data_IF_926893772502
#
_entry.id   IF_926893772502
#
_cell.length_a   1.000
_cell.length_b   1.000
_cell.length_c   1.000
_cell.angle_alpha   90.00
_cell.angle_beta   90.00
_cell.angle_gamma   90.00
#
_symmetry.space_group_name_H-M   'P 1'
#
loop_
_entity.id
_entity.type
_entity.pdbx_description
1 polymer ?
#
# COMPACT_ATOMS: atom_id res chain seq x y z
N UNK A 1 19.71 -7.14 -6.91
CA UNK A 1 19.16 -6.33 -6.18
C UNK A 1 19.87 -5.21 -5.83
N UNK A 2 19.28 -4.16 -6.62
CA UNK A 2 19.50 -2.66 -6.29
C UNK A 2 19.34 -2.04 -5.23
N UNK A 3 20.71 -0.89 -4.77
CA UNK A 3 20.95 -0.74 -3.54
C UNK A 3 19.86 -0.01 -3.10
N UNK A 4 19.42 1.15 -3.93
CA UNK A 4 17.61 1.19 -2.97
C UNK A 4 16.82 0.48 -2.68
N UNK A 5 16.40 -0.46 -2.83
CA UNK A 5 15.72 -2.02 -2.67
C UNK A 5 16.52 -2.77 -1.16
N UNK A 6 17.64 -2.69 -1.33
CA UNK A 6 18.78 -3.56 0.03
C UNK A 6 18.31 -2.12 0.94
N UNK A 7 18.68 -1.39 1.09
CA UNK A 7 18.23 0.06 1.63
C UNK A 7 16.75 -0.05 2.62
N UNK A 8 15.67 0.01 1.60
CA UNK A 8 14.60 -0.24 1.92
C UNK A 8 13.70 -1.10 2.63
N UNK A 9 14.60 -2.30 2.45
CA UNK A 9 14.79 -4.12 2.90
C UNK A 9 15.23 -4.00 4.27
N UNK A 10 16.23 -2.79 4.46
CA UNK A 10 17.13 -2.86 5.96
C UNK A 10 16.42 -2.19 6.70
N UNK A 11 16.27 -0.82 6.21
CA UNK A 11 15.64 0.16 7.08
C UNK A 11 13.69 -0.06 7.46
N UNK A 12 13.01 -1.31 6.94
CA UNK A 12 12.10 -1.64 7.45
C UNK A 12 11.76 -2.88 8.19
N UNK A 13 13.17 -3.37 8.18
CA UNK A 13 13.14 -4.40 9.45
C UNK A 13 13.73 -3.42 10.54
N UNK A 14 14.67 -2.46 10.82
CA UNK A 14 15.02 -2.05 11.46
C UNK A 14 13.65 -1.11 12.52
N UNK A 15 13.29 -0.22 11.51
CA UNK A 15 11.95 0.44 12.18
C UNK A 15 10.66 -0.22 12.23
N UNK A 16 10.97 -1.87 12.46
CA UNK A 16 9.95 -2.25 13.01
C UNK A 16 8.43 -2.99 11.96
N UNK A 17 8.12 -2.60 10.81
CA UNK A 17 7.66 -2.43 10.18
C UNK A 17 7.49 -3.89 9.16
N UNK A 18 8.73 -4.09 8.83
CA UNK A 18 8.59 -5.74 8.35
C UNK A 18 8.48 -6.58 9.40
N UNK A 19 8.66 -5.93 10.39
CA UNK A 19 8.39 -7.13 11.94
C UNK A 19 7.05 -7.21 12.31
N UNK A 20 6.26 -6.51 12.10
CA UNK A 20 4.74 -5.82 12.21
C UNK A 20 3.85 -6.71 10.87
N UNK A 21 4.46 -6.47 10.16
CA UNK A 21 3.75 -6.62 8.34
C UNK A 21 3.74 -9.02 8.54
N UNK A 22 5.16 -9.28 9.12
CA UNK A 22 4.82 -10.34 9.52
C UNK A 22 4.11 -11.09 10.75
N UNK A 23 4.09 -10.13 11.77
CA UNK A 23 3.15 -10.82 12.58
C UNK A 23 1.74 -11.19 11.99
N UNK A 24 1.23 -9.33 11.55
CA UNK A 24 0.00 -9.72 10.77
C UNK A 24 -0.10 -10.82 9.83
N UNK A 25 0.88 -11.45 9.12
CA UNK A 25 0.45 -12.31 8.03
C UNK A 25 0.46 -13.76 8.84
N UNK A 26 1.19 -13.37 10.03
CA UNK A 26 0.83 -14.82 10.86
C UNK A 26 -0.73 -15.10 11.39
N UNK A 27 -0.94 -13.91 12.39
CA UNK A 27 -2.53 -13.75 12.30
C UNK A 27 -3.28 -13.84 11.25
N UNK A 28 -3.46 -13.01 10.18
CA UNK A 28 -4.48 -13.73 9.19
C UNK A 28 -3.70 -15.17 8.08
N UNK A 29 -3.24 -15.45 8.92
CA UNK A 29 -3.00 -17.05 8.32
C UNK A 29 -2.62 -17.03 7.12
N UNK A 30 -1.80 -15.91 6.11
CA UNK A 30 -1.05 -16.16 4.95
C UNK A 30 0.16 -16.63 4.98
N UNK A 31 0.35 -17.58 3.57
CA UNK A 31 1.48 -18.08 3.19
C UNK A 31 2.37 -17.12 2.66
N UNK A 32 3.13 -17.33 3.07
CA UNK A 32 4.41 -16.07 2.62
C UNK A 32 5.33 -17.24 1.73
N UNK A 33 5.42 -16.07 0.49
CA UNK A 33 6.70 -16.44 -0.87
C UNK A 33 7.87 -15.24 -0.65
N UNK A 34 8.90 -15.51 -1.43
CA UNK A 34 9.74 -14.19 -1.46
C UNK A 34 9.45 -13.68 -2.93
N UNK A 35 9.37 -12.19 -2.88
CA UNK A 35 9.02 -11.37 -4.06
C UNK A 35 10.47 -11.07 -4.37
N UNK A 36 9.69 -9.75 -5.53
CA UNK A 36 10.72 -9.18 -6.28
C UNK A 36 11.31 -8.04 -5.07
N UNK A 37 12.50 -7.70 -5.82
CA UNK A 37 13.37 -6.67 -4.43
C UNK A 37 13.56 -6.60 -3.07
N UNK A 38 12.93 -8.05 -2.78
CA UNK A 38 13.29 -8.05 -1.14
C UNK A 38 12.11 -7.92 -0.47
N UNK A 39 10.80 -7.89 -1.23
CA UNK A 39 9.49 -7.73 -0.85
C UNK A 39 9.42 -9.13 -0.80
N UNK A 40 8.14 -9.54 0.71
CA UNK A 40 7.52 -10.81 0.80
C UNK A 40 6.63 -10.96 0.22
N UNK A 41 5.50 -11.77 -0.23
CA UNK A 41 4.56 -11.86 -1.00
C UNK A 41 3.26 -12.87 0.41
N UNK A 42 2.46 -12.21 1.16
CA UNK A 42 1.66 -13.41 1.78
C UNK A 42 0.28 -12.92 1.48
N UNK A 43 0.01 -14.40 0.76
CA UNK A 43 -1.21 -14.37 0.05
C UNK A 43 -1.92 -15.35 1.16
N UNK A 44 -3.65 -15.49 0.74
CA UNK A 44 -4.32 -16.07 1.76
C UNK A 44 -4.25 -15.80 3.16
N UNK A 45 -4.54 -14.08 3.37
CA UNK A 45 -4.85 -13.36 4.35
C UNK A 45 -6.66 -13.36 4.66
N UNK A 46 -6.64 -14.30 5.61
CA UNK A 46 -8.35 -14.00 5.71
C UNK A 46 -9.30 -13.22 6.16
N UNK A 47 -8.69 -12.08 6.75
CA UNK A 47 -9.39 -11.02 7.37
C UNK A 47 -9.90 -10.00 6.01
N UNK A 48 -11.27 -9.27 5.78
CA UNK A 48 -11.40 -8.46 4.75
C UNK A 48 -11.07 -6.79 5.48
N UNK A 49 -10.55 -6.87 6.52
CA UNK A 49 -9.84 -5.28 6.67
C UNK A 49 -8.11 -5.77 6.43
N UNK A 50 -7.96 -4.50 5.92
CA UNK A 50 -8.26 -3.69 5.13
C UNK A 50 -8.79 -4.03 3.66
N UNK A 51 -9.86 -3.30 3.21
CA UNK A 51 -11.13 -3.47 2.04
C UNK A 51 -9.90 -3.01 0.93
N UNK A 52 -9.05 -3.84 0.71
CA UNK A 52 -8.19 -3.34 -0.71
C UNK A 52 -8.20 -5.19 -1.04
N UNK A 53 -7.66 -4.72 -2.63
CA UNK A 53 -6.76 -6.15 -3.12
C UNK A 53 -5.87 -6.65 -2.44
N UNK A 54 -4.82 -5.75 -2.12
CA UNK A 54 -3.67 -5.63 -1.55
C UNK A 54 -3.19 -4.59 -0.69
N UNK A 55 -2.42 -4.98 0.55
CA UNK A 55 -1.79 -3.89 1.21
C UNK A 55 -0.66 -3.94 1.83
N UNK A 56 0.51 -3.24 2.11
CA UNK A 56 1.84 -3.20 2.55
C UNK A 56 2.11 -2.94 3.83
N UNK A 57 2.57 -4.03 4.37
CA UNK A 57 3.26 -3.46 6.25
C UNK A 57 4.80 -3.64 6.14
N UNK A 58 5.56 -2.30 5.78
CA UNK A 58 7.37 -2.70 5.49
C UNK A 58 7.12 -3.15 4.44
N UNK A 59 7.98 -4.33 4.45
CA UNK A 59 8.43 -5.08 3.58
C UNK A 59 7.30 -6.07 2.91
N UNK A 60 6.16 -6.42 3.80
CA UNK A 60 5.44 -7.52 3.66
C UNK A 60 4.06 -7.00 3.28
N UNK A 61 3.52 -7.77 1.28
CA UNK A 61 2.92 -7.52 0.85
C UNK A 61 1.51 -8.25 1.21
N UNK A 62 0.27 -8.08 1.45
CA UNK A 62 -0.26 -8.96 2.13
C UNK A 62 -1.92 -9.34 0.92
N UNK A 63 -2.28 -10.03 0.95
CA UNK A 63 -3.55 -10.40 -0.06
C UNK A 63 -4.32 -11.26 0.47
N UNK A 64 -5.23 -11.12 0.18
CA UNK A 64 -6.43 -12.20 0.32
C UNK A 64 -6.54 -13.49 -0.63
N UNK A 65 -5.91 -12.96 -1.99
CA UNK A 65 -6.02 -13.57 -3.36
C UNK A 65 -4.90 -14.78 -3.13
N UNK A 66 -5.11 -15.79 -4.45
CA UNK A 66 -4.06 -16.95 -4.36
C UNK A 66 -2.62 -16.37 -5.26
N UNK A 67 -2.96 -15.39 -6.06
CA UNK A 67 -1.85 -14.49 -6.35
C UNK A 67 -1.92 -13.24 -6.73
N UNK A 68 -0.63 -12.19 -7.43
CA UNK A 68 -0.67 -10.77 -7.93
C UNK A 68 -0.22 -10.81 -9.22
N UNK A 69 -1.02 -9.54 -9.58
CA UNK A 69 0.04 -9.37 -10.87
C UNK A 69 0.96 -8.72 -10.70
N UNK A 70 1.82 -8.37 -11.84
CA UNK A 70 3.45 -7.57 -11.47
C UNK A 70 2.26 -5.58 -11.73
N UNK A 71 1.87 -5.42 -12.12
CA UNK A 71 1.53 -3.86 -11.83
C UNK A 71 0.99 -3.75 -10.67
N UNK A 72 0.34 -4.40 -9.62
CA UNK A 72 -0.49 -4.36 -8.13
C UNK A 72 1.02 -4.96 -7.35
N UNK A 73 1.82 -5.91 -7.68
CA UNK A 73 3.18 -5.89 -6.91
C UNK A 73 3.72 -4.43 -7.11
N UNK A 74 4.34 -4.18 -7.99
CA UNK A 74 5.30 -2.28 -8.35
C UNK A 74 3.91 -1.61 -7.62
N UNK A 75 3.13 -1.14 -7.28
CA UNK A 75 2.17 -0.68 -6.70
C UNK A 75 2.38 -0.75 -5.02
N UNK A 76 2.07 -2.09 -4.80
CA UNK A 76 2.20 -2.43 -3.34
C UNK A 76 3.71 -2.55 -2.87
N UNK A 77 5.18 -2.45 -4.01
CA UNK A 77 6.49 -1.99 -3.55
C UNK A 77 6.97 -0.69 -3.09
N UNK A 78 6.18 0.09 -4.04
CA UNK A 78 6.21 1.70 -3.52
C UNK A 78 5.53 1.92 -2.58
N UNK A 79 4.88 0.82 -1.87
CA UNK A 79 4.42 1.40 -0.37
C UNK A 79 5.13 1.29 0.38
N UNK A 80 6.07 -0.18 0.32
CA UNK A 80 6.80 -0.58 1.17
C UNK A 80 8.29 0.57 1.26
N UNK A 81 8.32 1.37 0.01
CA UNK A 81 9.58 2.40 -0.01
C UNK A 81 8.79 3.44 1.05
N UNK A 82 7.71 3.97 0.79
CA UNK A 82 6.98 5.39 1.42
C UNK A 82 6.82 4.57 3.28
N UNK A 83 7.06 3.02 3.66
CA UNK A 83 7.20 2.72 4.75
C UNK A 83 8.37 3.25 5.61
N UNK A 84 9.69 2.80 4.50
CA UNK A 84 10.72 3.49 4.82
C UNK A 84 11.13 4.82 5.01
N UNK A 85 10.33 5.47 4.41
CA UNK A 85 10.72 7.14 3.99
C UNK A 85 10.08 7.38 5.64
N UNK A 86 8.74 6.77 5.75
CA UNK A 86 8.14 7.57 7.42
C UNK A 86 8.44 6.81 8.33
N UNK A 87 9.82 6.07 8.57
CA UNK A 87 10.31 5.84 9.40
C UNK A 87 9.44 4.84 10.20
N UNK A 88 8.90 3.90 9.59
CA UNK A 88 8.24 3.00 9.97
C UNK A 88 6.53 3.41 10.52
N UNK A 89 6.01 3.06 11.39
CA UNK A 89 5.15 3.73 12.23
C UNK A 89 4.00 4.56 12.09
N UNK A 90 5.07 5.77 12.03
CA UNK A 90 4.41 7.13 11.60
C UNK A 90 3.80 7.19 10.09
N UNK A 91 4.15 6.30 9.23
CA UNK A 91 3.39 6.21 8.13
C UNK A 91 1.81 5.87 8.31
N UNK A 92 1.48 5.10 9.15
CA UNK A 92 0.16 4.92 9.73
C UNK A 92 -1.21 6.30 10.03
N UNK A 93 -0.73 7.09 10.78
CA UNK A 93 -1.22 8.64 10.91
C UNK A 93 -0.87 9.47 9.12
N UNK A 94 -0.16 9.40 8.74
CA UNK A 94 0.12 10.32 7.55
C UNK A 94 -0.64 9.76 6.48
N UNK A 95 -0.88 8.38 6.53
CA UNK A 95 -1.95 7.67 5.72
C UNK A 95 -3.29 8.02 5.64
N UNK A 96 -3.27 7.18 7.09
CA UNK A 96 -4.84 7.84 7.30
C UNK A 96 -4.95 9.35 6.91
N UNK A 97 -4.63 10.50 7.45
CA UNK A 97 -4.99 11.77 7.46
C UNK A 97 -4.78 11.78 5.50
N UNK A 98 -4.29 11.58 5.00
CA UNK A 98 -4.03 11.64 3.57
C UNK A 98 -5.35 11.01 3.06
N UNK A 99 -5.80 9.39 3.52
CA UNK A 99 -6.41 8.90 2.66
C UNK A 99 -8.00 9.82 2.98
N UNK A 100 -8.26 10.58 4.38
CA UNK A 100 -9.64 11.07 4.70
C UNK A 100 -9.69 12.59 4.36
N UNK A 101 -8.57 13.40 3.67
CA UNK A 101 -8.66 14.74 3.13
C UNK A 101 -9.55 13.87 1.64
N UNK A 102 -8.66 12.95 1.02
CA UNK A 102 -8.97 12.55 -0.12
C UNK A 102 -10.48 12.19 -0.44
N UNK A 103 -11.26 11.70 0.86
CA UNK A 103 -12.73 11.38 0.84
C UNK A 103 -13.30 12.12 1.01
N UNK A 104 -12.59 13.91 1.66
CA UNK A 104 -13.76 15.01 2.03
C UNK A 104 -13.93 15.67 0.53
N UNK A 105 -12.43 15.82 -0.28
CA UNK A 105 -12.53 16.51 -1.31
C UNK A 105 -12.65 15.66 -2.91
N UNK A 106 -12.79 14.57 -2.93
CA UNK A 106 -13.70 13.79 -4.02
C UNK A 106 -14.09 12.79 -3.50
N UNK A 107 -14.88 12.59 -2.17
CA UNK A 107 -15.51 10.96 -1.68
C UNK A 107 -15.02 9.85 -2.54
N UNK A 108 -13.72 9.73 -2.82
CA UNK A 108 -12.87 8.26 -2.91
C UNK A 108 -11.54 8.42 -1.77
N UNK A 109 -11.52 6.89 -1.39
CA UNK A 109 -10.01 6.87 -0.86
C UNK A 109 -8.55 7.04 -1.18
N UNK A 110 -8.66 7.19 -2.39
CA UNK A 110 -7.32 7.05 -3.06
C UNK A 110 -7.22 8.24 -4.00
N UNK A 111 -7.97 8.51 -5.10
CA UNK A 111 -8.06 9.35 -5.86
C UNK A 111 -7.15 10.70 -5.49
N UNK A 112 -7.12 11.40 -4.13
CA UNK A 112 -6.44 12.48 -3.84
C UNK A 112 -5.36 11.91 -2.70
N UNK A 113 -5.09 10.75 -2.07
CA UNK A 113 -4.12 10.63 -1.20
C UNK A 113 -3.44 10.31 -2.14
N UNK A 114 -1.83 11.11 -1.08
CA UNK A 114 -0.80 11.04 -1.82
C UNK A 114 0.20 10.11 -1.57
N UNK A 115 -0.08 9.23 -1.04
CA UNK A 115 0.63 8.06 -0.94
C UNK A 115 0.13 7.06 -2.29
N UNK A 116 -1.01 7.06 -2.52
CA UNK A 116 -1.57 6.15 -3.38
C UNK A 116 -1.32 7.11 -4.87
N UNK A 117 -1.47 8.19 -5.07
CA UNK A 117 -0.55 8.84 -6.09
C UNK A 117 0.29 8.70 -6.41
N UNK A 118 1.20 8.64 -5.39
CA UNK A 118 2.66 8.92 -5.35
C UNK A 118 2.74 6.84 -5.71
N UNK A 119 2.36 6.16 -5.28
CA UNK A 119 2.33 4.16 -5.82
C UNK A 119 2.05 4.49 -7.18
N UNK A 120 1.12 5.23 -7.43
CA UNK A 120 0.39 4.98 -8.92
C UNK A 120 -0.83 4.16 -8.70
N UNK A 121 -1.92 5.41 -9.22
CA UNK A 121 -3.03 5.26 -9.01
C UNK A 121 -3.73 3.43 -10.22
N UNK A 122 -3.35 3.48 -11.50
CA UNK A 122 -3.24 3.10 -12.37
C UNK A 122 -2.91 1.55 -12.44
N UNK A 123 -1.54 1.31 -11.35
CA UNK A 123 -1.06 0.29 -11.08
C UNK A 123 -1.82 -0.31 -9.74
N UNK A 124 -2.14 0.29 -9.11
CA UNK A 124 -3.50 -0.08 -7.81
C UNK A 124 -4.93 -0.46 -8.43
N UNK A 125 -4.96 -0.42 -9.48
CA UNK A 125 -6.48 -0.09 -9.46
C UNK A 125 -7.37 0.59 -9.52
N UNK A 126 -7.14 1.74 -9.28
CA UNK A 126 -8.29 3.32 -8.36
C UNK A 126 -8.48 3.96 -9.36
N UNK A 127 -9.94 4.02 -9.40
CA UNK A 127 -10.41 5.20 -10.20
C UNK A 127 -10.16 6.47 -9.71
N UNK A 128 -9.41 7.96 -11.03
CA UNK A 128 -9.75 9.07 -10.82
C UNK A 128 -10.62 9.83 -10.48
N UNK A 129 -11.14 9.84 -9.24
CA UNK A 129 -12.16 10.79 -9.27
C UNK A 129 -12.19 11.73 -9.27
N UNK A 130 -13.01 12.98 -9.87
CA UNK A 130 -12.40 14.50 -10.24
C UNK A 130 -12.94 14.97 -8.10
N UNK A 131 -12.60 16.22 -8.05
CA UNK A 131 -12.94 17.14 -6.82
C UNK A 131 -14.36 17.30 -7.21
N UNK A 132 -15.14 17.69 -5.82
CA UNK A 132 -16.69 17.92 -6.01
C UNK A 132 -16.74 19.32 -7.01
N UNK A 133 -16.04 20.20 -6.28
CA UNK A 133 -16.38 21.14 -7.57
C UNK A 133 -15.70 21.85 -8.98
N UNK A 134 -15.28 19.75 -9.48
CA UNK A 134 -15.65 19.80 -10.95
C UNK A 134 -16.30 19.41 -11.36
N UNK A 135 -17.23 18.46 -10.67
CA UNK A 135 -17.85 17.31 -10.83
C UNK A 135 -19.48 18.31 -11.74
N UNK A 136 -19.38 19.52 -11.17
CA UNK A 136 -20.45 20.22 -11.46
C UNK A 136 -20.48 21.53 -13.05
N UNK A 137 -19.05 20.69 -13.68
CA UNK A 137 -18.82 22.13 -14.85
C UNK A 137 -18.92 21.11 -15.79
N UNK A 138 -19.53 19.64 -15.95
CA UNK A 138 -19.72 18.75 -16.65
C UNK A 138 -21.20 18.76 -17.42
N UNK A 139 -22.21 19.44 -16.93
CA UNK A 139 -23.58 19.34 -17.15
C UNK A 139 -23.78 20.63 -17.64
N UNK A 140 -23.41 21.21 -18.86
CA UNK A 140 -24.10 22.41 -19.69
C UNK A 140 -23.65 22.15 -21.00
#
# INVERSE_FOLDING_TARGET
MNRRFRFRRVANYINLSTPLGLLISIIGGAVRRPGPDGLILAFGYRYRFPIAGAFTVGNVVLTRQDSLGERLILHEGRHATQWAWCVGLPMLPLYLVSMLLSMIICGHQASYNIFERLADLDDGGYPRKPLWWRRSKGTG
#
